data_IF_224521577392
#
_entry.id   IF_224521577392
#
_cell.length_a   1.000
_cell.length_b   1.000
_cell.length_c   1.000
_cell.angle_alpha   90.00
_cell.angle_beta   90.00
_cell.angle_gamma   90.00
#
_symmetry.space_group_name_H-M   'P 1'
#
loop_
_entity.id
_entity.type
_entity.pdbx_description
1 polymer ?
#
# COMPACT_ATOMS: atom_id res chain seq x y z
N UNK A 1 -11.86 28.02 -17.95
CA UNK A 1 -11.56 27.15 -18.99
C UNK A 1 -10.40 26.35 -19.07
N UNK A 2 -9.68 27.39 -18.42
CA UNK A 2 -8.08 26.72 -18.09
C UNK A 2 -8.16 25.51 -17.12
N UNK A 3 -9.21 24.92 -16.34
CA UNK A 3 -9.30 23.99 -15.17
C UNK A 3 -9.23 22.75 -15.50
N UNK A 4 -9.72 22.73 -16.84
CA UNK A 4 -10.24 21.24 -17.28
C UNK A 4 -9.16 20.68 -17.90
N UNK A 5 -7.95 20.89 -18.22
CA UNK A 5 -6.88 20.46 -19.29
C UNK A 5 -5.68 20.13 -17.98
N UNK A 6 -5.72 20.44 -16.61
CA UNK A 6 -4.41 19.65 -16.20
C UNK A 6 -5.23 18.50 -15.08
N UNK A 7 -6.26 18.09 -15.39
CA UNK A 7 -6.60 17.56 -14.78
C UNK A 7 -7.07 15.13 -15.05
N UNK A 8 -6.28 15.51 -16.84
CA UNK A 8 -5.76 13.75 -16.82
C UNK A 8 -4.50 13.58 -16.55
N UNK A 9 -4.21 13.58 -15.20
CA UNK A 9 -3.02 12.47 -14.99
C UNK A 9 -3.34 11.14 -15.45
N UNK A 10 -2.18 11.47 -16.58
CA UNK A 10 -2.15 10.02 -17.12
C UNK A 10 -1.62 8.78 -16.20
N UNK A 11 -3.17 7.83 -16.60
CA UNK A 11 -2.70 6.34 -15.61
C UNK A 11 -1.90 6.02 -16.38
N UNK A 12 -0.61 4.92 -16.06
CA UNK A 12 -0.26 4.01 -16.89
C UNK A 12 -0.76 2.89 -17.52
N UNK A 13 -0.48 2.30 -18.62
CA UNK A 13 -1.17 1.34 -19.15
C UNK A 13 -1.72 0.10 -18.76
N UNK A 14 -2.44 -0.47 -18.16
CA UNK A 14 -3.32 -1.64 -17.48
C UNK A 14 -2.30 -2.92 -17.57
N UNK A 15 -1.43 -2.95 -18.70
CA UNK A 15 -0.33 -4.23 -19.16
C UNK A 15 0.71 -3.97 -18.64
N UNK A 16 1.04 -2.51 -18.20
CA UNK A 16 2.68 -2.17 -17.22
C UNK A 16 2.47 -2.31 -15.78
N UNK A 17 1.31 -2.28 -15.53
CA UNK A 17 0.62 -2.07 -13.98
C UNK A 17 0.56 -3.69 -13.55
N UNK A 18 -0.11 -4.27 -15.10
CA UNK A 18 -0.65 -5.44 -14.38
C UNK A 18 0.94 -6.70 -14.49
N UNK A 19 1.82 -6.36 -15.15
CA UNK A 19 3.13 -6.49 -15.35
C UNK A 19 3.72 -6.71 -14.12
N UNK A 20 3.81 -5.27 -13.50
CA UNK A 20 4.57 -5.30 -11.59
C UNK A 20 3.98 -5.73 -11.26
N UNK A 21 2.66 -5.92 -10.86
CA UNK A 21 1.89 -6.83 -9.96
C UNK A 21 2.17 -8.23 -10.37
N UNK A 22 2.31 -8.93 -11.14
CA UNK A 22 3.41 -10.14 -11.62
C UNK A 22 4.64 -10.47 -10.92
N UNK A 23 5.68 -9.59 -11.32
CA UNK A 23 6.79 -9.56 -11.13
C UNK A 23 7.07 -9.46 -9.44
N UNK A 24 6.01 -8.48 -8.82
CA UNK A 24 5.65 -8.67 -7.07
C UNK A 24 5.35 -9.73 -6.57
N UNK A 25 4.61 -10.02 -7.32
CA UNK A 25 3.94 -11.82 -6.85
C UNK A 25 5.14 -12.86 -7.38
N UNK A 26 6.19 -12.76 -8.10
CA UNK A 26 6.99 -13.44 -8.48
C UNK A 26 8.14 -13.25 -7.17
N UNK A 27 8.59 -11.80 -6.58
CA UNK A 27 8.99 -11.32 -5.56
C UNK A 27 8.55 -12.43 -4.31
N UNK A 28 7.13 -12.13 -3.82
CA UNK A 28 6.51 -12.83 -2.78
C UNK A 28 6.87 -14.25 -2.92
N UNK A 29 6.75 -14.98 -3.76
CA UNK A 29 7.14 -16.25 -3.80
C UNK A 29 8.38 -16.39 -3.59
N UNK A 30 9.34 -16.06 -4.45
CA UNK A 30 10.54 -15.98 -4.17
C UNK A 30 11.19 -15.82 -2.66
N UNK A 31 10.25 -14.76 -1.88
CA UNK A 31 10.83 -14.89 -0.09
C UNK A 31 9.69 -15.60 0.27
N UNK A 32 8.95 -16.45 -0.28
CA UNK A 32 8.44 -17.68 0.21
C UNK A 32 9.01 -18.93 0.21
N UNK A 33 10.11 -18.94 -0.58
CA UNK A 33 10.91 -19.84 -1.14
C UNK A 33 11.79 -20.02 -0.24
N UNK A 34 12.38 -18.68 0.25
CA UNK A 34 13.59 -18.46 0.79
C UNK A 34 13.20 -19.03 2.73
N UNK A 35 11.66 -18.51 3.28
CA UNK A 35 11.04 -19.50 4.38
C UNK A 35 11.30 -21.05 4.32
N UNK A 36 10.96 -21.30 2.91
CA UNK A 36 10.90 -23.05 3.19
C UNK A 36 11.90 -23.65 3.15
N UNK A 37 13.52 -22.57 3.23
CA UNK A 37 14.50 -22.80 2.85
C UNK A 37 15.54 -22.53 3.47
N UNK A 38 15.41 -22.71 4.78
CA UNK A 38 16.37 -21.68 5.29
C UNK A 38 17.46 -22.16 5.65
N UNK A 39 18.22 -23.44 5.41
CA UNK A 39 19.57 -23.70 5.30
C UNK A 39 20.14 -23.38 4.13
N UNK A 40 19.24 -23.14 3.11
CA UNK A 40 20.06 -22.78 1.79
C UNK A 40 20.10 -21.03 2.06
N UNK A 41 19.18 -20.20 2.70
CA UNK A 41 19.72 -19.03 3.25
C UNK A 41 21.15 -18.20 4.02
N UNK A 42 20.92 -19.42 5.36
CA UNK A 42 21.74 -19.46 6.10
C UNK A 42 23.05 -19.68 5.54
N UNK A 43 23.37 -20.54 4.42
CA UNK A 43 24.76 -20.63 3.69
C UNK A 43 24.83 -20.07 2.70
N UNK A 44 23.76 -19.18 2.10
CA UNK A 44 24.18 -18.16 1.52
C UNK A 44 24.57 -16.79 1.80
N UNK A 45 23.94 -16.16 2.94
CA UNK A 45 23.72 -15.09 3.57
C UNK A 45 24.65 -14.95 5.03
N UNK A 46 24.37 -15.76 5.64
CA UNK A 46 25.41 -15.94 6.78
C UNK A 46 24.34 -16.66 8.25
N UNK A 47 23.40 -16.06 7.95
CA UNK A 47 22.31 -16.09 8.94
C UNK A 47 20.30 -16.37 8.10
N UNK A 48 19.71 -16.43 8.77
CA UNK A 48 18.61 -16.47 8.44
C UNK A 48 17.11 -15.97 9.39
N UNK A 49 16.36 -14.94 9.28
CA UNK A 49 15.46 -14.55 10.01
C UNK A 49 14.41 -14.38 9.76
N UNK A 50 13.75 -15.21 10.06
CA UNK A 50 11.99 -15.39 9.39
C UNK A 50 11.56 -14.57 10.06
N UNK A 51 11.51 -13.31 10.41
CA UNK A 51 10.71 -12.50 10.50
C UNK A 51 10.38 -11.71 9.65
N UNK A 52 11.59 -11.52 9.41
CA UNK A 52 12.33 -10.24 7.99
C UNK A 52 11.53 -11.12 6.83
N UNK A 53 11.81 -12.78 6.57
CA UNK A 53 11.73 -13.36 5.20
C UNK A 53 9.95 -13.40 4.87
N UNK A 54 9.59 -13.51 6.34
CA UNK A 54 8.00 -13.69 6.13
C UNK A 54 7.38 -11.94 5.59
N UNK A 55 8.20 -11.17 6.56
CA UNK A 55 7.84 -9.46 6.11
C UNK A 55 8.35 -9.06 4.83
N UNK A 56 8.97 -9.74 3.82
CA UNK A 56 9.19 -9.35 2.76
C UNK A 56 8.02 -9.95 1.61
N UNK A 57 7.45 -10.98 1.90
CA UNK A 57 6.80 -12.16 1.47
C UNK A 57 5.28 -11.12 1.50
N UNK A 58 5.24 -10.48 2.49
CA UNK A 58 3.90 -9.77 3.19
C UNK A 58 3.67 -8.46 2.26
N UNK A 59 5.01 -7.98 2.41
CA UNK A 59 5.28 -6.32 1.21
C UNK A 59 5.19 -6.57 0.12
N UNK A 60 5.38 -7.50 -0.71
CA UNK A 60 5.73 -8.14 -2.24
C UNK A 60 4.34 -8.50 -2.58
N UNK A 61 3.38 -9.66 -1.78
CA UNK A 61 2.16 -9.77 -1.95
C UNK A 61 0.69 -8.48 -1.87
N UNK A 62 1.08 -7.52 -0.70
CA UNK A 62 0.40 -6.56 -0.87
C UNK A 62 0.60 -5.87 -1.94
N UNK A 63 2.10 -5.51 -2.24
CA UNK A 63 1.89 -4.71 -3.69
C UNK A 63 1.08 -5.24 -4.50
N UNK A 64 1.84 -6.92 -4.93
CA UNK A 64 1.03 -6.97 -5.93
C UNK A 64 -0.30 -7.33 -6.02
N UNK A 65 -1.29 -7.02 -4.82
CA UNK A 65 -2.58 -7.12 -4.38
C UNK A 65 -3.07 -5.52 -4.72
N UNK A 66 -2.24 -4.48 -4.85
CA UNK A 66 -2.82 -3.36 -4.71
C UNK A 66 -2.71 -2.60 -6.63
N UNK A 67 -1.24 -3.70 -6.97
CA UNK A 67 -1.25 -3.45 -8.54
C UNK A 67 -1.93 -4.27 -9.44
N UNK A 68 -2.77 -5.57 -9.31
CA UNK A 68 -2.80 -6.31 -9.59
C UNK A 68 -4.03 -7.26 -8.78
N UNK A 69 -5.33 -6.59 -8.75
CA UNK A 69 -5.85 -7.61 -7.19
C UNK A 69 -6.68 -8.58 -7.98
N UNK A 70 -6.81 -8.87 -9.27
CA UNK A 70 -7.15 -9.93 -9.83
C UNK A 70 -6.29 -10.95 -9.39
N UNK A 71 -5.04 -10.86 -9.34
CA UNK A 71 -4.24 -12.42 -9.16
C UNK A 71 -4.15 -12.22 -7.42
N UNK A 72 -4.24 -11.43 -6.37
CA UNK A 72 -4.13 -11.70 -5.21
C UNK A 72 -5.83 -10.85 -4.65
N UNK A 73 -6.86 -11.18 -4.36
CA UNK A 73 -7.92 -11.19 -4.32
C UNK A 73 -8.02 -10.61 -2.93
N UNK A 74 -7.35 -9.84 -1.47
CA UNK A 74 -7.36 -9.91 -0.73
C UNK A 74 -7.80 -8.62 -0.43
N UNK A 75 -8.80 -8.41 0.32
CA UNK A 75 -9.11 -6.84 0.71
C UNK A 75 -7.99 -5.85 1.13
N UNK A 76 -8.66 -4.69 0.64
CA UNK A 76 -7.72 -3.59 1.61
C UNK A 76 -7.70 -3.35 2.73
N UNK A 77 -9.14 -4.06 3.91
CA UNK A 77 -8.65 -3.90 4.89
C UNK A 77 -8.28 -4.45 5.41
N UNK A 78 -7.86 -5.96 5.04
CA UNK A 78 -7.00 -7.18 5.75
C UNK A 78 -5.05 -6.38 5.74
N UNK A 79 -5.03 -5.65 4.57
CA UNK A 79 -3.42 -4.82 4.08
C UNK A 79 -3.81 -4.26 5.32
N UNK A 80 -4.71 -3.12 5.28
CA UNK A 80 -4.27 -2.29 6.44
C UNK A 80 -4.15 -2.73 7.69
N UNK A 81 -4.43 -3.65 8.08
CA UNK A 81 -4.61 -4.01 9.51
C UNK A 81 -2.94 -5.19 9.88
N UNK A 82 -2.76 -6.09 8.50
CA UNK A 82 -1.61 -6.65 8.04
C UNK A 82 -0.33 -5.21 8.10
N UNK A 83 -0.11 -4.29 7.25
CA UNK A 83 1.17 -3.96 7.05
C UNK A 83 0.91 -2.39 8.71
N UNK A 84 -0.44 -2.02 9.07
CA UNK A 84 -0.64 -1.63 10.51
C UNK A 84 0.29 -2.06 11.08
N UNK A 85 -0.03 -3.30 11.96
CA UNK A 85 0.46 -4.40 12.47
C UNK A 85 2.02 -4.29 12.59
N UNK A 86 2.49 -4.59 11.23
CA UNK A 86 3.66 -4.91 10.78
C UNK A 86 4.72 -3.43 11.43
N UNK A 87 3.99 -2.32 10.88
CA UNK A 87 4.69 -0.85 11.09
C UNK A 87 4.93 -0.58 12.56
N UNK A 88 3.88 -0.97 13.56
CA UNK A 88 4.09 -0.79 15.14
C UNK A 88 5.35 -1.85 15.48
N UNK A 89 4.90 -3.51 14.74
CA UNK A 89 5.49 -4.68 15.34
C UNK A 89 6.83 -4.31 15.17
N UNK A 90 7.69 -3.95 14.52
CA UNK A 90 9.23 -3.59 14.12
C UNK A 90 9.97 -2.26 14.56
N UNK A 91 8.45 -1.15 14.39
CA UNK A 91 8.97 0.18 15.43
C UNK A 91 9.27 -0.44 17.08
N UNK A 92 8.12 -1.71 17.60
CA UNK A 92 8.57 -1.82 19.05
C UNK A 92 9.30 -2.77 18.98
N UNK A 93 9.70 -3.46 18.50
CA UNK A 93 11.44 -4.67 17.56
C UNK A 93 12.50 -3.57 18.20
N UNK A 94 12.38 -2.52 17.40
CA UNK A 94 13.61 -1.57 17.36
C UNK A 94 13.91 -1.10 19.05
N UNK A 95 12.75 -0.76 19.29
CA UNK A 95 12.97 0.15 20.19
C UNK A 95 13.06 -1.17 21.75
N UNK A 96 13.20 -2.16 21.70
CA UNK A 96 12.95 -3.06 22.92
C UNK A 96 14.05 -4.13 22.50
N UNK A 97 13.92 -5.46 22.00
CA UNK A 97 14.74 -6.80 21.52
C UNK A 97 15.33 -6.77 20.18
N UNK A 98 15.21 -5.71 19.41
CA UNK A 98 15.85 -5.98 18.29
C UNK A 98 17.17 -5.76 18.65
N UNK A 99 17.72 -5.06 19.47
CA UNK A 99 19.05 -4.83 19.78
C UNK A 99 19.93 -5.67 20.56
N UNK A 100 18.96 -6.80 21.02
CA UNK A 100 19.59 -8.12 21.27
C UNK A 100 20.04 -9.18 20.40
N UNK A 101 19.12 -8.96 19.02
CA UNK A 101 19.74 -10.22 18.15
C UNK A 101 21.03 -9.91 17.40
N UNK A 102 21.86 -10.58 17.41
CA UNK A 102 23.24 -10.37 17.03
C UNK A 102 23.65 -10.42 15.38
N UNK A 103 22.06 -10.95 14.50
CA UNK A 103 22.06 -10.61 13.21
C UNK A 103 21.52 -9.60 12.85
N UNK A 104 20.79 -8.39 13.85
CA UNK A 104 20.22 -7.36 13.55
C UNK A 104 20.65 -6.07 13.91
N UNK A 105 20.84 -5.00 12.80
CA UNK A 105 21.23 -4.19 13.39
C UNK A 105 19.96 -2.95 13.07
N UNK A 106 20.11 -2.46 14.34
CA UNK A 106 18.79 -2.08 14.82
C UNK A 106 17.96 -0.80 14.11
N UNK A 107 18.76 -0.46 12.86
CA UNK A 107 18.43 0.60 11.94
C UNK A 107 17.60 -0.43 10.59
N UNK A 108 17.67 -1.57 10.65
CA UNK A 108 16.73 -2.30 10.00
C UNK A 108 15.37 -2.49 10.44
N UNK A 109 15.56 -2.64 11.71
CA UNK A 109 13.76 -2.87 12.06
C UNK A 109 13.15 -1.34 11.63
N UNK A 110 14.18 -0.18 12.07
CA UNK A 110 13.55 1.26 11.62
C UNK A 110 12.97 1.61 9.63
N UNK A 111 14.12 0.67 9.05
CA UNK A 111 13.63 0.39 7.71
C UNK A 111 11.94 -0.67 7.34
N UNK A 112 11.96 -1.28 7.92
CA UNK A 112 10.94 -2.57 7.66
C UNK A 112 10.09 -1.74 8.07
N UNK A 113 10.15 -0.98 9.55
CA UNK A 113 8.51 -0.23 9.94
C UNK A 113 7.92 0.95 9.15
N UNK A 114 9.14 1.77 8.12
CA UNK A 114 9.05 2.78 7.70
C UNK A 114 9.11 2.16 5.93
N UNK A 115 8.92 1.35 5.41
CA UNK A 115 8.03 0.10 4.31
C UNK A 115 6.84 -0.36 4.85
N UNK A 116 6.70 -0.84 5.69
CA UNK A 116 5.55 -1.20 6.24
C UNK A 116 4.06 0.24 6.20
N UNK A 117 4.45 1.18 6.92
CA UNK A 117 4.25 2.67 6.89
C UNK A 117 4.07 3.09 6.04
N UNK A 118 4.56 3.06 4.73
CA UNK A 118 4.69 3.62 3.65
C UNK A 118 3.69 2.75 2.21
N UNK A 119 4.18 1.33 3.03
CA UNK A 119 3.20 0.41 2.01
C UNK A 119 1.64 1.04 2.95
N UNK A 120 1.17 0.99 3.98
CA UNK A 120 0.42 0.86 4.66
C UNK A 120 -0.71 2.18 4.39
N UNK A 121 0.31 3.37 4.10
CA UNK A 121 -0.53 5.13 3.86
C UNK A 121 -1.26 4.79 1.78
N UNK A 122 -0.96 3.89 1.04
CA UNK A 122 -1.11 3.16 0.00
C UNK A 122 -2.80 2.93 0.14
N UNK A 123 -2.69 2.14 0.93
CA UNK A 123 -3.91 1.56 1.13
C UNK A 123 -5.31 2.29 2.19
N UNK A 124 -4.37 3.23 3.15
CA UNK A 124 -5.29 4.08 4.10
C UNK A 124 -4.54 5.38 4.04
N UNK A 125 -4.64 6.33 3.43
CA UNK A 125 -4.29 7.71 3.30
C UNK A 125 -4.74 8.27 4.78
N UNK A 126 -3.26 8.88 5.59
CA UNK A 126 -3.44 9.46 6.89
C UNK A 126 -4.35 10.60 6.87
N UNK A 127 -5.56 10.92 7.94
CA UNK A 127 -6.49 12.20 7.96
C UNK A 127 -5.33 13.33 8.46
N UNK A 128 -4.34 13.65 7.58
CA UNK A 128 -3.26 14.89 8.44
C UNK A 128 -3.92 15.97 7.85
N UNK A 129 -3.97 17.33 8.90
CA UNK A 129 -4.15 18.53 7.94
C UNK A 129 -3.03 18.70 6.96
N UNK A 130 -2.99 19.67 6.12
CA UNK A 130 -2.36 20.15 4.90
C UNK A 130 -1.14 20.11 5.52
N UNK A 131 -0.25 20.62 6.12
CA UNK A 131 0.84 21.21 6.43
C UNK A 131 1.99 20.43 7.16
N UNK A 132 0.98 19.23 7.36
CA UNK A 132 1.18 17.98 8.59
C UNK A 132 1.70 16.56 7.60
N UNK A 133 0.48 16.65 6.18
CA UNK A 133 0.76 15.69 5.05
C UNK A 133 1.57 16.29 4.23
N UNK A 134 2.25 17.42 3.55
CA UNK A 134 3.02 18.06 2.99
C UNK A 134 4.37 16.92 3.58
N UNK A 135 4.59 17.60 5.08
CA UNK A 135 5.85 17.28 5.73
C UNK A 135 5.71 15.81 5.51
N UNK A 136 4.83 14.85 6.20
CA UNK A 136 4.99 13.44 6.04
C UNK A 136 4.95 12.87 4.77
N UNK A 137 3.99 13.45 4.02
CA UNK A 137 4.31 13.01 2.28
C UNK A 137 6.02 13.23 1.48
N UNK A 138 6.83 14.27 1.98
CA UNK A 138 7.93 14.51 1.75
C UNK A 138 8.97 13.52 2.51
N UNK A 139 9.15 13.18 3.57
CA UNK A 139 9.76 12.24 4.56
C UNK A 139 9.43 11.10 3.71
N UNK A 140 8.36 10.77 3.35
CA UNK A 140 8.16 9.14 2.73
C UNK A 140 8.94 9.12 1.65
N UNK A 141 8.72 10.18 1.00
CA UNK A 141 9.58 10.54 -0.59
C UNK A 141 10.77 10.19 -0.57
N UNK A 142 11.78 11.44 0.58
CA UNK A 142 13.52 10.87 1.23
C UNK A 142 13.16 9.76 1.57
N UNK A 143 12.61 8.56 2.24
CA UNK A 143 12.83 7.96 2.77
C UNK A 143 12.74 6.68 1.30
N UNK A 144 11.68 6.79 0.42
CA UNK A 144 12.18 6.02 -0.98
C UNK A 144 12.78 6.25 -1.55
N UNK A 145 13.84 7.31 -1.79
CA UNK A 145 14.16 7.98 -2.52
C UNK A 145 16.06 7.36 -2.59
N UNK A 146 15.87 6.79 -0.63
CA UNK A 146 17.48 6.75 -0.26
C UNK A 146 17.12 5.21 -0.42
N UNK A 147 15.89 4.59 0.19
CA UNK A 147 16.12 2.87 0.24
C UNK A 147 16.15 2.15 -1.21
N UNK A 148 15.69 2.90 -2.16
CA UNK A 148 16.29 2.91 -3.47
C UNK A 148 17.78 2.75 -4.12
N UNK A 149 18.30 4.09 -3.71
CA UNK A 149 19.78 4.35 -4.00
C UNK A 149 20.27 3.28 -3.17
N UNK A 150 19.93 2.95 -2.19
CA UNK A 150 20.87 1.66 -0.78
C UNK A 150 20.98 0.63 -1.80
N UNK A 151 19.91 0.05 -2.46
CA UNK A 151 19.58 -1.13 -3.17
C UNK A 151 20.18 -1.37 -4.46
N UNK A 152 19.71 -0.23 -4.96
CA UNK A 152 21.26 0.65 -6.51
C UNK A 152 22.38 -0.34 -6.39
N UNK A 153 22.73 0.46 -5.10
CA UNK A 153 24.30 0.05 -4.75
C UNK A 153 24.41 -1.68 -4.69
N UNK A 154 23.69 -1.75 -3.37
CA UNK A 154 23.93 -3.29 -2.86
C UNK A 154 23.66 -4.48 -4.29
N UNK A 155 22.45 -4.08 -5.26
CA UNK A 155 21.94 -5.13 -6.00
C UNK A 155 23.78 -5.04 -7.34
N UNK A 156 24.17 -3.87 -6.90
CA UNK A 156 25.43 -3.82 -8.17
C UNK A 156 26.52 -4.49 -7.50
N UNK A 157 26.63 -4.39 -5.84
CA UNK A 157 27.73 -5.10 -5.14
C UNK A 157 27.57 -6.81 -5.72
N UNK A 158 26.57 -6.51 -5.30
CA UNK A 158 25.82 -8.57 -5.49
C UNK A 158 26.30 -9.44 -6.67
N UNK A 159 25.80 -8.83 -7.49
CA UNK A 159 26.07 -8.72 -9.12
C UNK A 159 27.14 -8.96 -9.60
N UNK A 160 28.32 -7.84 -8.99
CA UNK A 160 29.68 -8.09 -9.46
C UNK A 160 29.72 -9.53 -8.63
N UNK A 161 29.65 -9.77 -7.25
CA UNK A 161 30.28 -11.11 -6.69
C UNK A 161 29.38 -12.70 -6.73
N UNK A 162 28.50 -12.60 -7.95
CA UNK A 162 27.77 -13.77 -8.14
C UNK A 162 27.10 -14.07 -7.28
N UNK A 163 26.44 -13.29 -6.43
CA UNK A 163 25.80 -13.69 -4.92
C UNK A 163 24.18 -14.14 -5.15
N UNK A 164 23.98 -15.02 -6.34
CA UNK A 164 22.18 -14.99 -6.91
C UNK A 164 21.17 -14.52 -6.07
N UNK A 165 21.45 -15.29 -4.99
CA UNK A 165 20.15 -15.54 -3.67
C UNK A 165 19.73 -13.74 -2.78
N UNK A 166 21.59 -13.28 -3.04
CA UNK A 166 21.57 -11.98 -2.14
C UNK A 166 21.20 -11.15 -3.67
N UNK A 167 21.72 -10.83 -4.42
CA UNK A 167 20.90 -10.19 -5.62
C UNK A 167 19.17 -10.08 -5.62
N UNK A 168 18.53 -11.30 -5.85
CA UNK A 168 16.84 -11.23 -5.83
C UNK A 168 16.75 -10.86 -4.74
N UNK A 169 16.99 -11.04 -3.51
CA UNK A 169 16.53 -9.79 -2.29
C UNK A 169 16.67 -8.73 -3.09
N UNK A 170 18.17 -8.11 -3.29
CA UNK A 170 18.21 -6.66 -3.38
C UNK A 170 18.03 -5.89 -4.11
N UNK A 171 17.53 -6.71 -5.27
CA UNK A 171 16.27 -6.66 -6.71
C UNK A 171 14.88 -6.26 -6.04
N UNK A 172 14.21 -7.32 -5.39
CA UNK A 172 13.07 -6.90 -4.95
C UNK A 172 12.75 -5.90 -4.07
N UNK A 173 13.77 -5.70 -3.39
CA UNK A 173 13.58 -4.23 -2.14
C UNK A 173 14.17 -2.89 -3.27
N UNK A 174 15.02 -3.03 -4.20
CA UNK A 174 14.56 -2.30 -5.33
C UNK A 174 13.54 -1.65 -6.13
N UNK A 175 12.90 -2.95 -6.75
CA UNK A 175 11.49 -3.04 -7.06
C UNK A 175 10.59 -2.52 -6.52
N UNK A 176 10.36 -2.46 -5.16
CA UNK A 176 9.70 -2.50 -4.28
C UNK A 176 9.85 -0.84 -3.74
N UNK A 177 11.04 -0.28 -3.70
CA UNK A 177 11.49 1.41 -3.66
C UNK A 177 11.15 2.19 -4.62
N UNK A 178 11.19 1.64 -5.95
CA UNK A 178 11.20 2.00 -7.37
C UNK A 178 10.13 2.41 -7.11
N UNK A 179 8.82 1.30 -7.58
CA UNK A 179 7.46 1.44 -7.19
C UNK A 179 7.07 2.38 -6.23
N UNK A 180 7.12 2.13 -5.33
CA UNK A 180 7.27 3.28 -4.08
C UNK A 180 7.28 4.85 -4.03
N UNK A 181 8.59 5.22 -4.87
CA UNK A 181 9.16 6.11 -5.00
C UNK A 181 8.45 6.93 -6.29
N UNK A 182 7.68 5.91 -6.93
CA UNK A 182 7.01 6.60 -8.23
C UNK A 182 5.52 7.10 -7.52
N UNK A 183 4.43 5.68 -6.97
CA UNK A 183 3.53 6.11 -6.00
C UNK A 183 3.36 7.36 -5.75
N UNK A 184 4.59 7.82 -4.42
CA UNK A 184 4.78 9.30 -3.57
C UNK A 184 4.73 10.16 -4.57
N UNK A 185 5.67 10.12 -5.85
CA UNK A 185 5.83 11.41 -6.59
C UNK A 185 4.56 11.66 -7.68
N UNK A 186 3.70 10.56 -7.88
CA UNK A 186 3.01 10.31 -9.53
C UNK A 186 1.88 9.46 -9.11
N UNK A 187 1.00 9.61 -7.63
CA UNK A 187 -0.24 8.53 -7.30
C UNK A 187 -0.87 7.84 -8.59
N UNK A 188 -1.18 9.19 -9.20
CA UNK A 188 -2.44 8.82 -10.07
C UNK A 188 -1.84 7.99 -11.68
N UNK A 189 -0.37 7.86 -11.55
CA UNK A 189 0.49 7.28 -12.48
C UNK A 189 -0.14 5.24 -12.34
N UNK A 190 0.69 5.11 -10.82
CA UNK A 190 0.14 3.75 -10.36
C UNK A 190 -0.89 2.75 -9.45
N UNK A 191 -1.61 4.47 -9.05
CA UNK A 191 -2.85 4.07 -8.23
C UNK A 191 -4.25 4.57 -9.50
N UNK A 192 -4.46 3.84 -10.71
CA UNK A 192 -5.81 4.12 -11.32
C UNK A 192 -7.44 4.03 -10.40
N UNK A 193 -7.48 5.13 -10.06
CA UNK A 193 -8.75 5.22 -9.44
C UNK A 193 -9.02 4.41 -8.37
N UNK A 194 -8.26 4.67 -7.25
CA UNK A 194 -8.64 4.00 -5.77
C UNK A 194 -10.19 5.17 -5.30
N UNK A 195 -10.89 4.57 -6.23
CA UNK A 195 -12.50 4.93 -5.80
C UNK A 195 -12.71 3.86 -5.32
N UNK A 196 -12.51 3.80 -3.77
CA UNK A 196 -12.66 3.31 -2.64
C UNK A 196 -14.11 3.25 -2.75
N UNK A 197 -15.14 2.27 -2.66
CA UNK A 197 -16.66 2.26 -2.86
C UNK A 197 -17.58 2.98 -1.53
N UNK A 198 -17.32 4.25 -1.53
CA UNK A 198 -18.03 5.30 -0.86
C UNK A 198 -18.73 5.53 -2.47
N UNK A 199 -19.54 5.43 -3.67
CA UNK A 199 -21.06 5.00 -3.31
C UNK A 199 -21.84 4.81 -2.32
N UNK A 200 -21.45 5.25 -1.15
CA UNK A 200 -22.92 5.46 -0.55
C UNK A 200 -23.94 5.75 -1.98
N UNK A 201 -24.33 5.44 -2.71
CA UNK A 201 -25.66 6.01 -3.40
C UNK A 201 -26.35 6.34 -2.09
N UNK A 202 -26.58 7.83 -1.87
CA UNK A 202 -27.50 8.22 -0.94
C UNK A 202 -29.12 7.85 -1.32
N UNK A 203 -29.40 6.69 -0.34
CA UNK A 203 -30.56 6.72 -0.52
C UNK A 203 -31.79 8.15 -0.51
N UNK A 204 -32.42 8.19 -1.44
CA UNK A 204 -33.15 9.33 -2.39
C UNK A 204 -33.26 9.87 -0.96
N UNK A 205 -33.43 11.21 -1.10
CA UNK A 205 -34.56 11.87 0.20
C UNK A 205 -35.93 11.50 0.24
N UNK A 206 -35.85 10.56 1.29
CA UNK A 206 -37.40 10.16 1.24
C UNK A 206 -38.15 11.57 1.65
N UNK A 207 -38.61 12.14 0.31
CA UNK A 207 -39.85 13.26 0.86
C UNK A 207 -41.10 13.07 1.33
N UNK A 208 -41.39 12.71 2.42
CA UNK A 208 -42.14 12.96 3.87
C UNK A 208 -42.72 13.90 3.15
N UNK A 209 -44.01 12.89 2.44
CA UNK A 209 -45.31 13.43 1.78
C UNK A 209 -45.72 13.74 2.60
N UNK A 210 -46.00 15.02 3.09
CA UNK A 210 -47.38 15.48 4.37
C UNK A 210 -48.72 14.10 4.35
N UNK A 211 -48.97 13.88 5.35
CA UNK A 211 -50.40 13.10 4.93
C UNK A 211 -51.35 14.51 4.32
N UNK A 212 -51.99 13.71 3.18
CA UNK A 212 -53.44 14.23 3.27
C UNK A 212 -54.28 13.94 3.80
N UNK A 213 -54.81 15.56 4.01
CA UNK A 213 -55.92 15.50 5.05
C UNK A 213 -56.76 14.55 4.74
N UNK A 214 -57.95 14.03 5.42
CA UNK A 214 -58.89 13.07 5.47
C UNK A 214 -59.97 13.81 4.18
N UNK A 215 -60.45 13.81 3.30
CA UNK A 215 -61.18 14.01 2.60
C UNK A 215 -62.81 14.22 3.55
N UNK A 216 -63.34 14.61 3.80
CA UNK A 216 -65.01 14.69 4.62
C UNK A 216 -65.35 16.20 4.95
N UNK A 217 -66.99 16.30 4.43
CA UNK A 217 -67.64 15.78 4.14
C UNK A 217 -68.51 16.86 3.41
N UNK A 218 -69.69 16.63 3.37
CA UNK A 218 -70.72 17.03 2.18
C UNK A 218 -71.64 18.22 2.62
N UNK A 219 -71.75 19.01 1.61
CA UNK A 219 -73.04 20.31 1.42
C UNK A 219 -74.00 21.01 2.34
N UNK A 220 -74.44 21.70 2.03
CA UNK A 220 -75.19 22.49 2.19
C UNK A 220 -75.58 24.01 1.25
N UNK A 221 -76.11 24.07 0.32
CA UNK A 221 -76.65 24.60 -0.65
C UNK A 221 -77.94 24.93 0.21
N UNK A 222 -78.40 26.23 0.82
CA UNK A 222 -79.55 26.72 1.12
C UNK A 222 -80.19 28.08 0.93
N UNK A 223 -81.13 28.33 -0.04
CA UNK A 223 -82.02 29.28 -0.62
C UNK A 223 -81.06 30.58 -0.53
N UNK A 224 -82.02 31.37 -2.21
CA UNK A 224 -82.95 31.96 -1.56
C UNK A 224 -84.13 32.39 -3.47
N UNK A 225 -85.15 31.78 -3.15
CA UNK A 225 -86.36 32.79 -3.55
C UNK A 225 -87.70 33.22 -2.38
#
# INVERSE_FOLDING_TARGET
MHDHLMSQAASAPGWLISSLGVLFLGFALFYTFRLLRPSMVRKAIGFFDFEGEAGHAICMLAMSSHLASWLVPISATVWIWVLGFGTVYYALRALTWGRLLSYNKQWWDWTHSGMYLGMFVMFQPLPLGPALGFIFDSLLTLFWLWFSLLYIRDSYVDLRARKTLSFGSDLAHLGMGLAMLVMSLFPALLMPHHHHGMNMTMPDPVICTSPQAPADAPNHQHHNH
#
